data_IF_702965602809
#
_entry.id   IF_702965602809
#
_cell.length_a   1.000
_cell.length_b   1.000
_cell.length_c   1.000
_cell.angle_alpha   90.00
_cell.angle_beta   90.00
_cell.angle_gamma   90.00
#
_symmetry.space_group_name_H-M   'P 1'
#
loop_
_entity.id
_entity.type
_entity.pdbx_description
1 polymer ?
#
# COMPACT_ATOMS: atom_id res chain seq x y z
N UNK A 1 10.05 -12.27 1.41
CA UNK A 1 10.53 -11.68 0.52
C UNK A 1 9.80 -10.89 -0.40
N UNK A 2 10.14 -9.50 -0.57
CA UNK A 2 9.02 -8.32 -0.77
C UNK A 2 8.61 -8.71 -2.37
N UNK A 3 7.69 -8.51 -2.98
CA UNK A 3 6.97 -8.56 -4.45
C UNK A 3 6.53 -7.63 -4.88
N UNK A 4 6.85 -6.30 -5.77
CA UNK A 4 5.95 -5.53 -5.99
C UNK A 4 5.99 -5.18 -7.26
N UNK A 5 4.53 -5.09 -7.78
CA UNK A 5 3.77 -4.90 -8.78
C UNK A 5 3.43 -3.63 -9.16
N UNK A 6 4.14 -3.01 -9.92
CA UNK A 6 4.05 -1.43 -10.46
C UNK A 6 3.09 -1.71 -11.72
N UNK A 7 1.86 -1.27 -12.09
CA UNK A 7 0.97 -0.85 -12.78
C UNK A 7 1.59 0.46 -13.26
N UNK A 8 1.01 0.75 -14.48
CA UNK A 8 0.94 1.97 -15.37
C UNK A 8 0.90 2.03 -16.74
N UNK A 9 0.61 3.70 -16.68
CA UNK A 9 0.04 3.50 -17.79
C UNK A 9 1.14 3.31 -19.39
N UNK A 10 0.69 3.16 -20.16
CA UNK A 10 1.37 3.19 -21.79
C UNK A 10 2.24 4.34 -22.72
N UNK A 11 3.30 4.35 -22.75
CA UNK A 11 4.21 5.21 -23.18
C UNK A 11 5.86 5.73 -22.45
N UNK A 12 5.87 5.04 -22.03
CA UNK A 12 7.20 5.65 -21.12
C UNK A 12 7.97 4.44 -21.96
N UNK A 13 9.37 4.77 -21.57
CA UNK A 13 10.31 4.18 -22.51
C UNK A 13 10.92 2.73 -21.66
N UNK A 14 11.57 1.83 -22.24
CA UNK A 14 12.27 1.09 -21.59
C UNK A 14 13.09 1.62 -19.70
N UNK A 15 13.93 2.38 -20.11
CA UNK A 15 15.12 3.18 -19.59
C UNK A 15 13.92 3.87 -18.10
N UNK A 16 13.03 4.18 -18.74
CA UNK A 16 12.13 5.10 -17.51
C UNK A 16 11.41 4.05 -17.17
N UNK A 17 10.96 2.80 -17.02
CA UNK A 17 10.58 2.14 -16.41
C UNK A 17 11.36 1.39 -15.70
N UNK A 18 12.86 1.09 -15.67
CA UNK A 18 14.11 0.57 -15.31
C UNK A 18 14.25 0.89 -14.32
N UNK A 19 14.60 2.79 -14.22
CA UNK A 19 14.51 3.66 -13.39
C UNK A 19 13.99 3.79 -12.08
N UNK A 20 11.93 3.79 -12.57
CA UNK A 20 11.23 3.54 -11.82
C UNK A 20 10.92 2.33 -10.93
N UNK A 21 11.64 1.48 -11.95
CA UNK A 21 12.04 -0.06 -11.06
C UNK A 21 12.61 0.04 -9.53
N UNK A 22 13.56 0.62 -9.86
CA UNK A 22 14.96 0.68 -8.86
C UNK A 22 14.63 1.51 -7.64
N UNK A 23 14.52 2.94 -8.23
CA UNK A 23 14.00 3.72 -7.14
C UNK A 23 12.84 3.20 -5.98
N UNK A 24 11.55 2.23 -6.86
CA UNK A 24 11.19 2.05 -5.86
C UNK A 24 11.65 0.69 -4.48
N UNK A 25 12.72 0.02 -5.72
CA UNK A 25 13.16 -1.49 -4.90
C UNK A 25 13.95 -0.12 -3.73
N UNK A 26 14.92 0.66 -4.18
CA UNK A 26 15.86 1.45 -3.21
C UNK A 26 14.96 1.89 -1.71
N UNK A 27 13.59 2.43 -2.04
CA UNK A 27 12.78 2.80 -1.78
C UNK A 27 12.45 1.81 -0.06
N UNK A 28 11.83 0.86 -0.98
CA UNK A 28 11.26 -0.52 -0.34
C UNK A 28 12.79 -0.83 1.04
N UNK A 29 13.89 -1.11 0.20
CA UNK A 29 14.87 -1.53 1.23
C UNK A 29 15.10 -0.80 2.39
N UNK A 30 15.50 0.56 2.26
CA UNK A 30 15.24 1.85 3.53
C UNK A 30 14.04 1.79 4.06
N UNK A 31 13.16 1.36 3.45
CA UNK A 31 12.43 1.31 4.86
C UNK A 31 11.29 0.29 5.51
N UNK A 32 11.92 -0.90 5.01
CA UNK A 32 11.28 -2.17 5.69
C UNK A 32 12.67 -3.34 5.86
N UNK A 33 13.05 -3.33 6.75
CA UNK A 33 13.90 -4.57 7.34
C UNK A 33 14.04 -5.79 6.19
N UNK A 34 14.54 -5.84 4.93
CA UNK A 34 14.94 -6.85 4.59
C UNK A 34 15.95 -7.61 4.46
N UNK A 35 16.35 -8.45 5.44
CA UNK A 35 17.51 -9.19 5.77
C UNK A 35 17.90 -9.81 4.26
N UNK A 36 19.28 -9.08 3.83
CA UNK A 36 18.87 -9.53 2.72
C UNK A 36 18.69 -10.07 1.72
N UNK A 37 17.35 -10.83 1.80
CA UNK A 37 16.28 -10.95 1.12
C UNK A 37 16.17 -10.32 -0.03
N UNK A 38 16.26 -11.69 -1.58
CA UNK A 38 15.89 -10.89 -2.75
C UNK A 38 14.59 -9.99 -2.99
N UNK A 39 14.15 -8.86 -3.56
CA UNK A 39 13.13 -8.13 -3.78
C UNK A 39 12.80 -8.50 -5.59
N UNK A 40 11.42 -8.50 -5.56
CA UNK A 40 11.17 -8.63 -7.14
C UNK A 40 10.22 -7.47 -7.12
N UNK A 41 10.61 -6.39 -8.13
CA UNK A 41 9.94 -5.75 -9.17
C UNK A 41 9.33 -5.84 -10.24
N UNK A 42 8.13 -5.63 -10.58
CA UNK A 42 7.49 -5.98 -11.87
C UNK A 42 6.81 -4.74 -12.44
N UNK A 43 6.96 -4.11 -13.28
CA UNK A 43 6.91 -3.12 -13.98
C UNK A 43 5.67 -3.76 -15.15
N UNK A 44 4.30 -3.45 -15.11
CA UNK A 44 3.96 -3.73 -16.23
C UNK A 44 2.77 -2.57 -16.49
N UNK A 45 2.44 -2.54 -17.79
CA UNK A 45 2.25 -1.36 -19.12
C UNK A 45 0.72 -1.92 -19.13
N UNK A 46 -0.34 -0.60 -18.37
CA UNK A 46 -2.03 -1.46 -18.61
C UNK A 46 -2.45 -0.37 -19.19
N UNK A 47 -3.03 -0.85 -20.96
CA UNK A 47 -3.90 -0.46 -21.62
C UNK A 47 -5.03 0.78 -21.20
N UNK A 48 -4.67 1.92 -21.47
CA UNK A 48 -6.24 2.79 -21.00
C UNK A 48 -7.63 2.08 -21.04
N UNK A 49 -8.27 1.40 -21.85
CA UNK A 49 -9.65 0.36 -21.99
C UNK A 49 -10.03 -0.82 -20.90
N UNK A 50 -8.14 -1.08 -20.70
CA UNK A 50 -8.16 -1.96 -19.00
C UNK A 50 -7.62 -1.40 -18.00
N UNK A 51 -8.18 0.11 -17.86
CA UNK A 51 -6.88 0.39 -16.39
C UNK A 51 -9.36 0.84 -15.44
N UNK A 52 -9.10 -0.21 -15.04
CA UNK A 52 -10.20 -0.34 -14.76
C UNK A 52 -10.21 -0.65 -13.00
N UNK A 53 -9.47 0.20 -12.41
CA UNK A 53 -9.08 0.61 -11.27
C UNK A 53 -9.99 1.69 -10.61
N UNK A 54 -11.11 1.14 -9.78
CA UNK A 54 -12.02 2.31 -8.83
C UNK A 54 -11.21 2.69 -8.03
N UNK A 55 -10.73 4.14 -7.75
CA UNK A 55 -9.88 4.34 -6.49
C UNK A 55 -10.35 4.34 -5.19
N UNK A 56 -10.52 3.37 -4.43
CA UNK A 56 -11.18 3.47 -3.11
C UNK A 56 -10.55 4.36 -2.01
N UNK A 57 -10.51 5.79 -1.87
CA UNK A 57 -9.75 6.49 -1.36
C UNK A 57 -9.58 5.72 0.39
N UNK A 58 -8.93 5.63 0.60
CA UNK A 58 -8.33 4.67 1.75
C UNK A 58 -8.44 6.08 2.71
N UNK A 59 -9.77 5.26 3.47
CA UNK A 59 -10.50 6.33 4.77
C UNK A 59 -9.19 5.24 5.43
N UNK A 60 -8.35 5.92 6.35
CA UNK A 60 -7.65 5.59 7.48
C UNK A 60 -8.48 5.11 8.74
N UNK A 61 -7.98 4.04 9.16
CA UNK A 61 -8.77 3.59 10.68
C UNK A 61 -9.10 4.64 11.25
N UNK A 62 -10.41 5.62 11.26
CA UNK A 62 -10.78 6.35 12.19
C UNK A 62 -10.20 5.93 13.76
N UNK A 63 -10.20 6.91 15.12
CA UNK A 63 -9.83 6.24 16.30
C UNK A 63 -11.09 5.34 16.68
N UNK A 64 -10.63 4.35 17.32
CA UNK A 64 -11.25 3.17 17.78
C UNK A 64 -12.44 4.07 18.29
N UNK A 65 -13.46 3.75 18.41
CA UNK A 65 -14.67 4.41 19.47
C UNK A 65 -14.72 3.78 20.62
N UNK A 66 -14.31 5.39 21.14
CA UNK A 66 -14.19 5.34 22.50
C UNK A 66 -15.20 4.41 23.41
N UNK A 67 -14.41 3.35 24.28
CA UNK A 67 -15.32 2.37 24.32
C UNK A 67 -15.44 2.96 26.16
N UNK A 68 -15.06 4.00 26.73
CA UNK A 68 -15.21 4.49 27.75
C UNK A 68 -16.70 4.47 28.22
N UNK A 69 -17.21 4.80 27.42
CA UNK A 69 -18.86 5.06 27.98
C UNK A 69 -19.70 3.50 28.27
N UNK A 70 -19.13 2.94 28.34
CA UNK A 70 -20.56 1.63 28.87
C UNK A 70 -19.87 1.10 30.19
N UNK A 71 -19.67 2.55 31.49
CA UNK A 71 -19.22 1.74 33.18
C UNK A 71 -20.43 3.03 33.36
N UNK A 72 -21.32 3.26 33.35
CA UNK A 72 -22.58 4.05 34.01
C UNK A 72 -23.91 3.53 33.79
N UNK A 73 -23.97 2.50 33.78
CA UNK A 73 -25.59 1.89 34.03
C UNK A 73 -25.49 0.60 35.20
N UNK A 74 -24.61 0.53 36.01
CA UNK A 74 -24.74 -1.08 37.25
C UNK A 74 -24.50 -0.21 38.65
N UNK A 75 -24.73 0.78 39.33
CA UNK A 75 -24.50 0.89 40.30
C UNK A 75 -25.83 1.54 41.05
N UNK A 76 -27.15 0.77 40.71
CA UNK A 76 -27.98 1.21 41.72
C UNK A 76 -28.89 -0.14 42.24
N UNK A 77 -29.29 -0.48 43.40
CA UNK A 77 -29.32 -1.65 44.65
C UNK A 77 -27.77 -2.02 44.95
N UNK A 78 -27.97 -1.87 46.60
CA UNK A 78 -28.69 -2.00 47.30
C UNK A 78 -28.96 -0.76 48.08
#
# INVERSE_FOLDING_TARGET
MPHVTIRMGRGRTEAERMACARAVAEAIAATVDVENEPMIVTVVEVPEGKWNQRYRRWKAPGPAPNTAKRRRASQRFL
#
